data_IF_388418803690
#
_entry.id   IF_388418803690
#
_cell.length_a   1.000
_cell.length_b   1.000
_cell.length_c   1.000
_cell.angle_alpha   90.00
_cell.angle_beta   90.00
_cell.angle_gamma   90.00
#
_symmetry.space_group_name_H-M   'P 1'
#
loop_
_entity.id
_entity.type
_entity.pdbx_description
1 polymer ?
#
# COMPACT_ATOMS: atom_id res chain seq x y z
N UNK A 1 -2.47 23.28 -4.97
CA UNK A 1 -2.63 21.57 -4.43
C UNK A 1 -4.08 20.93 -3.87
N UNK A 2 -3.38 19.92 -3.97
CA UNK A 2 -4.54 18.61 -3.75
C UNK A 2 -4.43 18.20 -2.31
N UNK A 3 -5.61 18.29 -1.87
CA UNK A 3 -5.72 18.33 -0.62
C UNK A 3 -5.78 16.53 -0.06
N UNK A 4 -6.25 15.87 -1.02
CA UNK A 4 -5.98 14.32 -0.90
C UNK A 4 -4.35 13.82 -1.20
N UNK A 5 -3.34 14.66 -1.75
CA UNK A 5 -2.10 14.13 -1.34
C UNK A 5 -1.42 15.08 -0.38
N UNK A 6 -2.22 15.80 0.07
CA UNK A 6 -1.54 16.98 1.08
C UNK A 6 -1.72 16.18 2.55
N UNK A 7 -3.04 15.32 2.85
CA UNK A 7 -3.48 14.30 3.30
C UNK A 7 -2.50 12.80 3.52
N UNK A 8 -2.06 12.50 2.33
CA UNK A 8 -1.54 11.52 2.20
C UNK A 8 0.07 11.75 2.79
N UNK A 9 0.60 12.62 2.57
CA UNK A 9 1.71 13.12 2.96
C UNK A 9 1.87 13.84 4.76
N UNK A 10 1.03 13.89 4.94
CA UNK A 10 0.63 14.04 6.27
C UNK A 10 1.12 13.06 7.65
N UNK A 11 1.41 12.15 6.93
CA UNK A 11 1.86 10.61 7.48
C UNK A 11 3.25 9.95 7.55
N UNK A 12 3.21 10.07 8.85
CA UNK A 12 4.97 9.61 8.92
C UNK A 12 5.12 8.40 8.24
N UNK A 13 4.07 7.35 8.55
CA UNK A 13 4.34 5.92 7.84
C UNK A 13 3.02 5.66 7.37
N UNK A 14 2.91 6.31 6.09
CA UNK A 14 1.53 5.81 5.51
C UNK A 14 1.46 4.18 4.78
N UNK A 15 2.58 3.52 5.07
CA UNK A 15 2.47 2.06 4.41
C UNK A 15 2.85 1.23 6.04
N UNK A 16 2.35 1.97 7.38
CA UNK A 16 2.47 0.90 8.35
C UNK A 16 1.22 0.02 8.26
N UNK A 17 1.91 -1.10 8.73
CA UNK A 17 0.92 -2.83 8.79
C UNK A 17 0.15 -2.32 10.08
N UNK A 18 0.90 -1.64 11.26
CA UNK A 18 0.23 -1.63 12.55
C UNK A 18 -0.83 -0.66 12.61
N UNK A 19 -2.07 -0.91 12.67
CA UNK A 19 -3.04 -0.27 12.80
C UNK A 19 -4.45 -0.54 13.46
N UNK A 20 -5.53 0.18 14.26
CA UNK A 20 -6.62 0.25 14.82
C UNK A 20 -7.66 0.79 14.39
N UNK A 21 -8.51 0.04 14.60
CA UNK A 21 -9.95 1.33 14.22
C UNK A 21 -11.49 0.62 15.40
N UNK A 22 -11.82 1.71 15.28
CA UNK A 22 -13.23 1.10 16.00
C UNK A 22 -14.15 0.46 15.12
N UNK A 23 -14.83 -0.34 15.98
CA UNK A 23 -15.65 -1.99 14.60
C UNK A 23 -16.74 -0.84 14.07
N UNK A 24 -17.05 0.13 14.17
CA UNK A 24 -18.64 0.68 13.47
C UNK A 24 -17.17 1.44 11.87
N UNK A 25 -16.13 1.31 12.07
CA UNK A 25 -15.61 1.98 10.54
C UNK A 25 -15.14 1.02 10.27
N UNK A 26 -15.05 -0.13 10.42
CA UNK A 26 -14.90 -1.51 9.73
C UNK A 26 -15.89 -1.39 8.82
N UNK A 27 -17.32 -1.36 8.98
CA UNK A 27 -18.76 -0.97 8.41
C UNK A 27 -18.57 -0.62 7.08
N UNK A 28 -18.17 1.16 7.42
CA UNK A 28 -18.27 1.89 5.76
C UNK A 28 -16.66 2.00 5.29
N UNK A 29 -15.72 1.58 5.47
CA UNK A 29 -14.59 1.85 4.50
C UNK A 29 -14.37 -0.17 3.76
N UNK A 30 -13.88 0.44 2.71
CA UNK A 30 -13.97 -0.69 1.52
C UNK A 30 -12.32 -1.31 1.43
N UNK A 31 -11.99 -1.95 2.65
CA UNK A 31 -10.86 -2.59 2.52
C UNK A 31 -10.56 -3.26 1.26
N UNK A 32 -9.48 -2.87 0.66
CA UNK A 32 -8.52 -3.33 -0.52
C UNK A 32 -8.01 -5.04 -0.22
N UNK A 33 -7.46 -6.08 -0.86
CA UNK A 33 -7.09 -6.90 -0.85
C UNK A 33 -5.56 -7.04 -1.01
N UNK A 34 -5.13 -5.59 -1.71
CA UNK A 34 -3.51 -6.79 -2.34
C UNK A 34 -2.86 -5.38 -1.46
N UNK A 35 -1.38 -5.39 -1.98
CA UNK A 35 -0.01 -4.31 -1.49
C UNK A 35 -0.69 -3.11 -1.17
N UNK A 36 -1.94 -2.40 -2.14
CA UNK A 36 -2.81 -1.18 -1.70
C UNK A 36 -3.28 -1.02 -0.81
N UNK A 37 -3.18 -1.78 0.57
CA UNK A 37 -4.34 -2.21 1.51
C UNK A 37 -4.25 -0.82 2.57
N UNK A 38 -2.86 -0.27 2.96
CA UNK A 38 -2.77 0.59 3.63
C UNK A 38 -2.83 2.02 2.90
N UNK A 39 -2.88 2.24 1.64
CA UNK A 39 -3.05 3.16 0.69
C UNK A 39 -5.02 3.31 0.31
N UNK A 40 -5.28 2.38 0.55
CA UNK A 40 -6.48 2.12 0.20
C UNK A 40 -7.47 2.19 1.38
N UNK A 41 -6.95 2.00 2.39
CA UNK A 41 -7.80 2.35 3.73
C UNK A 41 -7.54 3.93 3.83
N UNK A 42 -6.38 4.74 3.44
CA UNK A 42 -6.39 5.89 4.11
C UNK A 42 -7.30 6.48 3.47
N UNK A 43 -7.42 5.83 1.99
CA UNK A 43 -7.89 6.77 0.75
C UNK A 43 -9.49 6.43 1.46
N UNK A 44 -9.90 5.62 2.19
CA UNK A 44 -11.39 5.61 2.58
C UNK A 44 -11.63 5.90 3.69
N UNK A 45 -10.60 6.37 4.64
CA UNK A 45 -10.39 7.14 5.95
C UNK A 45 -10.57 8.39 5.18
N UNK A 46 -10.16 9.18 4.31
CA UNK A 46 -10.31 10.14 3.67
C UNK A 46 -11.81 10.51 3.63
N UNK A 47 -11.68 9.87 2.49
CA UNK A 47 -12.93 10.20 2.13
C UNK A 47 -14.57 9.85 3.09
N UNK A 48 -14.66 9.31 4.16
CA UNK A 48 -15.76 8.68 4.57
C UNK A 48 -15.48 9.72 6.01
N UNK A 49 -14.30 9.96 6.58
CA UNK A 49 -14.43 10.37 8.14
C UNK A 49 -13.48 12.29 8.03
N UNK A 50 -14.02 12.62 8.93
CA UNK A 50 -13.26 14.32 9.37
C UNK A 50 -11.63 13.86 9.64
N UNK A 51 -10.61 14.58 9.64
CA UNK A 51 -9.39 14.37 10.51
C UNK A 51 -9.17 14.63 11.53
N UNK A 52 -10.17 15.20 12.07
CA UNK A 52 -9.98 15.53 13.54
C UNK A 52 -10.68 14.13 14.20
N UNK A 53 -10.68 13.05 13.44
CA UNK A 53 -11.12 11.62 14.08
C UNK A 53 -10.07 10.43 14.13
N UNK A 54 -8.58 10.98 13.33
CA UNK A 54 -7.60 10.44 13.02
C UNK A 54 -6.44 10.51 14.05
N UNK A 55 -5.36 9.71 14.02
CA UNK A 55 -3.83 10.11 15.10
C UNK A 55 -3.05 9.30 14.24
N UNK A 56 -2.26 9.56 15.26
CA UNK A 56 -0.71 9.10 15.06
C UNK A 56 -0.23 9.00 16.17
N UNK A 57 0.66 7.37 16.21
CA UNK A 57 0.94 7.37 17.54
C UNK A 57 2.32 6.49 17.12
N UNK A 58 2.93 7.09 18.16
CA UNK A 58 4.65 6.07 18.05
C UNK A 58 4.44 4.67 19.25
N UNK A 59 4.19 3.49 18.34
CA UNK A 59 3.60 2.38 18.86
C UNK A 59 5.64 1.86 19.70
N UNK A 60 6.27 2.08 19.71
CA UNK A 60 7.86 1.29 19.90
C UNK A 60 8.88 2.26 19.41
N UNK A 61 9.86 1.89 20.27
CA UNK A 61 10.80 3.00 20.27
C UNK A 61 11.93 2.29 18.84
N UNK A 62 11.66 1.22 19.27
CA UNK A 62 13.03 0.45 18.11
C UNK A 62 11.69 -0.01 17.44
N UNK A 63 11.44 -0.47 15.96
CA UNK A 63 10.43 -1.38 15.30
C UNK A 63 11.14 -2.06 14.27
N UNK A 64 11.39 -3.50 13.93
CA UNK A 64 12.71 -4.34 13.91
C UNK A 64 11.30 -5.21 13.28
N UNK A 65 11.43 -5.24 11.48
CA UNK A 65 10.59 -6.25 10.95
C UNK A 65 11.39 -6.90 10.00
N UNK A 66 10.71 -8.04 9.46
CA UNK A 66 11.07 -8.44 8.07
C UNK A 66 11.80 -8.32 6.89
N UNK A 67 12.61 -8.20 6.67
CA UNK A 67 13.01 -7.33 5.40
C UNK A 67 12.97 -8.29 4.02
N UNK A 68 12.75 -7.54 3.15
CA UNK A 68 11.97 -8.37 1.87
C UNK A 68 13.36 -7.86 1.03
N UNK A 69 13.27 -8.85 0.48
CA UNK A 69 14.05 -8.71 -1.17
C UNK A 69 13.82 -7.95 -1.97
N UNK A 70 14.73 -7.22 -2.72
CA UNK A 70 14.80 -5.79 -3.86
C UNK A 70 13.80 -6.48 -5.10
N UNK A 71 14.04 -7.74 -5.42
CA UNK A 71 13.47 -8.58 -6.35
C UNK A 71 13.92 -7.99 -8.11
N UNK A 72 14.95 -7.61 -8.15
CA UNK A 72 15.54 -6.86 -9.45
C UNK A 72 14.97 -7.59 -10.90
N UNK A 73 15.46 -8.60 -10.46
CA UNK A 73 15.49 -9.77 -11.86
C UNK A 73 13.60 -10.43 -11.75
N UNK A 74 13.16 -9.87 -10.77
CA UNK A 74 11.52 -10.13 -11.14
C UNK A 74 10.52 -9.86 -10.36
N UNK A 75 9.99 -8.64 -11.21
CA UNK A 75 9.17 -7.79 -10.69
C UNK A 75 7.54 -8.26 -10.34
N UNK A 76 7.82 -9.56 -10.35
CA UNK A 76 6.23 -10.44 -9.42
C UNK A 76 6.58 -10.39 -8.19
N UNK A 77 7.46 -9.94 -7.50
CA UNK A 77 7.93 -10.41 -5.46
C UNK A 77 8.81 -9.47 -5.45
N UNK A 78 8.80 -9.36 -3.96
CA UNK A 78 9.54 -8.55 -3.07
C UNK A 78 8.87 -7.50 -2.96
N UNK A 79 9.67 -6.07 -2.75
CA UNK A 79 9.71 -4.81 -2.85
C UNK A 79 9.60 -4.15 -4.18
N UNK A 80 10.23 -4.98 -5.27
CA UNK A 80 9.68 -4.70 -6.94
C UNK A 80 8.24 -4.63 -7.24
N UNK A 81 7.58 -6.04 -6.85
CA UNK A 81 6.46 -6.08 -6.91
C UNK A 81 5.20 -4.77 -5.83
N UNK A 82 5.60 -4.89 -4.70
CA UNK A 82 4.76 -3.86 -3.95
C UNK A 82 4.65 -2.65 -4.26
N UNK A 83 5.89 -2.06 -4.68
CA UNK A 83 6.20 -0.49 -5.26
C UNK A 83 5.46 -0.28 -6.70
N UNK A 84 5.31 -1.58 -7.63
CA UNK A 84 4.17 -1.21 -8.46
C UNK A 84 2.75 -1.51 -8.24
N UNK A 85 2.42 -2.15 -7.23
CA UNK A 85 0.91 -2.32 -6.35
C UNK A 85 1.02 -1.02 -5.90
N UNK A 86 1.38 -0.51 -5.34
CA UNK A 86 1.26 0.64 -4.52
C UNK A 86 1.44 1.88 -5.69
N UNK A 87 1.83 1.86 -6.56
CA UNK A 87 1.87 3.27 -7.98
C UNK A 87 0.52 3.24 -8.41
N UNK A 88 0.20 1.46 -8.68
CA UNK A 88 -1.42 1.41 -9.48
C UNK A 88 -2.09 1.79 -8.38
N UNK A 89 -2.34 1.50 -7.13
CA UNK A 89 -3.23 1.90 -6.38
C UNK A 89 -3.51 3.70 -5.97
N UNK A 90 -2.52 4.15 -5.98
CA UNK A 90 -2.41 6.01 -5.87
C UNK A 90 -2.83 6.23 -7.51
N UNK A 91 -2.36 5.93 -8.20
CA UNK A 91 -2.68 6.50 -9.82
C UNK A 91 -4.27 5.95 -10.08
N UNK A 92 -4.89 4.72 -9.61
CA UNK A 92 -6.18 4.78 -9.39
C UNK A 92 -7.20 5.69 -8.81
N UNK A 93 -6.81 5.86 -7.21
CA UNK A 93 -7.20 6.59 -6.07
C UNK A 93 -7.61 8.00 -7.22
N UNK A 94 -6.36 8.48 -7.32
CA UNK A 94 -6.15 9.95 -7.77
C UNK A 94 -6.71 9.98 -9.47
N UNK A 95 -7.13 8.51 -10.37
CA UNK A 95 -7.84 8.93 -11.20
C UNK A 95 -9.67 8.86 -10.74
N UNK A 96 -9.70 8.25 -10.18
CA UNK A 96 -11.40 8.30 -9.48
C UNK A 96 -11.49 9.68 -8.88
N UNK A 97 -10.40 11.01 -8.48
CA UNK A 97 -10.47 12.26 -8.14
C UNK A 97 -10.51 12.96 -9.28
N UNK A 98 -10.76 12.73 -10.41
CA UNK A 98 -10.41 13.79 -11.64
C UNK A 98 -9.08 13.97 -12.03
N UNK A 99 -8.36 13.25 -11.92
CA UNK A 99 -6.38 13.21 -12.03
C UNK A 99 -6.44 12.20 -13.67
N UNK A 100 -6.01 13.03 -14.73
CA UNK A 100 -5.90 11.69 -16.00
C UNK A 100 -4.52 11.98 -15.76
N UNK A 101 -3.95 10.73 -16.31
CA UNK A 101 -2.43 10.26 -16.56
C UNK A 101 -2.99 9.79 -17.91
N UNK A 102 -1.64 10.19 -18.32
CA UNK A 102 -0.96 9.58 -19.79
C UNK A 102 0.52 9.37 -19.74
N UNK A 103 1.07 8.68 -21.05
CA UNK A 103 2.45 8.11 -21.20
C UNK A 103 3.79 9.46 -20.49
N UNK A 104 2.91 10.69 -20.89
CA UNK A 104 4.09 12.20 -20.85
C UNK A 104 3.74 12.17 -19.09
N UNK A 105 2.81 11.90 -18.86
CA UNK A 105 2.71 12.14 -17.06
C UNK A 105 3.36 11.37 -16.54
N UNK A 106 3.74 9.93 -16.56
CA UNK A 106 4.21 8.99 -16.13
C UNK A 106 5.94 9.05 -16.54
N UNK A 107 6.30 9.74 -17.46
CA UNK A 107 7.51 9.78 -17.90
C UNK A 107 8.09 10.87 -16.92
N UNK A 108 7.71 11.83 -16.90
CA UNK A 108 7.72 13.36 -15.95
C UNK A 108 7.69 13.24 -14.16
N UNK A 109 7.11 11.88 -13.78
CA UNK A 109 6.82 11.55 -12.53
C UNK A 109 7.97 10.82 -12.44
N UNK A 110 8.62 9.79 -12.95
CA UNK A 110 9.86 8.89 -12.97
C UNK A 110 10.53 9.79 -13.07
N UNK A 111 11.01 10.85 -13.83
CA UNK A 111 12.44 11.70 -14.10
C UNK A 111 12.15 12.31 -12.44
N UNK A 112 11.02 13.28 -12.13
CA UNK A 112 11.12 13.63 -10.56
C UNK A 112 11.46 12.88 -9.81
N UNK A 113 10.24 11.48 -9.32
CA UNK A 113 10.69 10.63 -8.69
C UNK A 113 12.26 10.39 -8.37
N UNK A 114 12.98 10.10 -9.53
CA UNK A 114 14.83 9.80 -9.68
C UNK A 114 15.28 10.87 -8.89
N UNK A 115 15.12 12.10 -9.31
CA UNK A 115 15.85 12.95 -9.04
C UNK A 115 15.81 13.33 -7.59
N UNK A 116 14.33 13.32 -6.90
CA UNK A 116 14.25 13.66 -5.57
C UNK A 116 14.78 12.62 -4.43
N UNK A 117 14.97 11.19 -4.89
CA UNK A 117 15.23 9.98 -4.24
C UNK A 117 16.95 9.83 -4.27
N UNK A 118 17.72 10.67 -5.41
CA UNK A 118 18.84 10.61 -5.33
C UNK A 118 19.34 11.46 -4.19
N UNK A 119 18.41 13.11 -4.28
CA UNK A 119 18.98 13.82 -3.52
C UNK A 119 18.71 13.59 -2.03
N UNK A 120 18.19 12.61 -1.60
CA UNK A 120 17.20 11.51 -0.27
C UNK A 120 18.46 10.95 0.15
N UNK A 121 19.23 10.07 -0.71
CA UNK A 121 20.32 8.90 -1.00
C UNK A 121 21.56 9.97 -0.45
N UNK A 122 22.18 11.01 -0.96
CA UNK A 122 22.86 12.31 -0.77
C UNK A 122 22.97 12.23 0.61
N UNK A 123 21.78 12.85 1.19
CA UNK A 123 21.23 13.40 2.50
C UNK A 123 21.18 12.39 3.55
N UNK A 124 20.84 11.21 3.20
CA UNK A 124 20.88 10.22 4.40
C UNK A 124 22.07 9.82 4.71
N UNK A 125 22.71 9.50 3.61
CA UNK A 125 24.59 9.42 3.58
C UNK A 125 25.32 10.09 4.74
N UNK A 126 24.99 11.79 4.31
CA UNK A 126 25.55 12.76 5.38
C UNK A 126 24.93 12.62 6.79
N UNK A 127 23.84 12.21 7.25
CA UNK A 127 22.92 11.57 8.02
C UNK A 127 24.03 10.47 8.76
N UNK A 128 23.82 9.28 7.90
CA UNK A 128 24.71 8.11 8.93
C UNK A 128 26.26 8.38 8.96
N UNK A 129 26.88 9.31 8.28
CA UNK A 129 28.20 9.63 8.18
C UNK A 129 28.44 10.62 9.89
N UNK A 130 27.67 11.18 10.18
CA UNK A 130 27.46 12.28 11.41
C UNK A 130 27.37 11.80 12.76
N UNK A 131 26.76 10.43 12.66
CA UNK A 131 25.81 9.39 13.35
C UNK A 131 27.35 8.34 13.59
N UNK A 132 28.17 8.44 12.63
CA UNK A 132 29.37 7.03 12.22
C UNK A 132 28.76 5.94 12.34
N UNK A 133 27.27 5.97 11.14
CA UNK A 133 26.99 4.71 10.34
C UNK A 133 27.59 4.49 9.24
N UNK A 134 27.25 3.75 8.61
CA UNK A 134 28.02 3.28 7.41
C UNK A 134 26.24 3.24 6.37
N UNK A 135 26.39 3.45 5.22
CA UNK A 135 25.35 3.44 4.33
C UNK A 135 26.12 3.21 3.13
N UNK A 136 25.13 2.15 2.20
CA UNK A 136 25.01 1.75 0.96
C UNK A 136 25.12 2.13 -0.10
N UNK A 137 25.63 3.58 -0.47
CA UNK A 137 24.86 4.57 -1.66
C UNK A 137 24.43 3.62 -2.72
N UNK A 138 25.95 2.93 -2.95
CA UNK A 138 25.17 1.95 -4.67
C UNK A 138 24.34 1.21 -4.20
N UNK A 139 23.90 -0.02 -3.11
CA UNK A 139 23.10 -0.64 -3.07
C UNK A 139 21.40 0.03 -2.57
N UNK A 140 21.29 1.58 -2.25
CA UNK A 140 20.27 2.91 -1.93
C UNK A 140 19.83 2.84 -3.90
N UNK A 141 21.11 3.71 -4.69
CA UNK A 141 21.24 4.01 -5.95
C UNK A 141 20.34 3.18 -6.86
N UNK A 142 20.97 1.79 -6.86
CA UNK A 142 20.36 0.78 -7.74
C UNK A 142 18.68 0.67 -7.03
N UNK A 143 18.07 1.11 -5.97
CA UNK A 143 17.01 0.83 -5.54
C UNK A 143 16.13 2.14 -5.98
N UNK A 144 16.46 2.91 -5.95
CA UNK A 144 16.21 4.24 -6.66
C UNK A 144 16.02 3.88 -8.09
N UNK A 145 16.89 3.71 -8.84
CA UNK A 145 16.77 2.66 -9.99
C UNK A 145 15.44 2.16 -10.39
N UNK A 146 15.23 0.81 -9.81
CA UNK A 146 14.33 0.19 -9.65
C UNK A 146 13.14 0.35 -9.81
N UNK A 147 12.77 1.75 -8.43
CA UNK A 147 11.33 2.07 -7.91
C UNK A 147 11.31 3.03 -9.23
N UNK A 148 12.28 3.48 -9.49
CA UNK A 148 11.52 4.08 -10.82
C UNK A 148 11.43 4.04 -12.16
N UNK A 149 11.51 2.76 -12.60
CA UNK A 149 11.28 1.58 -13.48
C UNK A 149 9.73 0.97 -12.94
N UNK A 150 9.49 1.11 -11.67
CA UNK A 150 8.34 0.23 -11.63
C UNK A 150 6.88 1.44 -11.50
N UNK A 151 7.73 2.70 -11.15
CA UNK A 151 7.02 3.93 -11.36
C UNK A 151 5.96 4.01 -13.42
N UNK A 152 6.78 3.42 -14.03
CA UNK A 152 6.99 3.39 -15.61
C UNK A 152 5.94 2.08 -15.76
N UNK A 153 6.37 0.89 -15.33
CA UNK A 153 5.62 -0.35 -14.94
C UNK A 153 3.86 0.04 -14.78
N UNK A 154 3.79 0.48 -13.41
CA UNK A 154 2.91 0.91 -12.97
C UNK A 154 2.09 1.18 -13.93
N UNK A 155 2.24 2.35 -14.58
CA UNK A 155 1.99 3.49 -15.51
C UNK A 155 1.14 3.10 -16.86
N UNK A 156 2.17 1.93 -17.02
CA UNK A 156 1.87 1.46 -18.07
C UNK A 156 0.67 -0.16 -17.98
N UNK A 157 0.80 -0.34 -16.93
CA UNK A 157 -0.79 -1.33 -16.67
C UNK A 157 -1.49 -0.15 -16.66
N UNK A 158 -1.44 0.77 -15.73
CA UNK A 158 -2.82 1.55 -15.52
C UNK A 158 -3.21 1.62 -16.71
N UNK A 159 -2.86 2.57 -17.62
CA UNK A 159 -3.26 2.97 -19.27
C UNK A 159 -3.74 1.64 -19.79
N UNK A 160 -3.17 0.44 -19.90
CA UNK A 160 -3.76 -0.86 -20.67
C UNK A 160 -4.68 -1.60 -20.21
N UNK A 161 -4.90 -1.69 -19.03
CA UNK A 161 -5.77 -2.08 -18.11
C UNK A 161 -6.89 -1.41 -17.30
N UNK A 162 -7.83 -0.28 -18.28
CA UNK A 162 -8.35 0.84 -17.57
C UNK A 162 -9.95 -0.04 -16.61
N UNK A 163 -9.81 -1.29 -17.00
CA UNK A 163 -11.06 -1.46 -16.32
C UNK A 163 -10.99 -3.09 -15.24
N UNK A 164 -9.38 -2.98 -15.21
CA UNK A 164 -9.39 -3.86 -13.97
C UNK A 164 -9.42 -3.36 -12.85
N UNK A 165 -10.39 -4.21 -11.93
CA UNK A 165 -11.11 -4.10 -10.91
C UNK A 165 -10.52 -4.16 -9.62
N UNK A 166 -9.99 -3.43 -9.04
CA UNK A 166 -8.85 -3.20 -7.66
C UNK A 166 -9.58 -4.00 -6.30
N UNK A 167 -10.56 -4.64 -6.65
CA UNK A 167 -11.29 -5.04 -5.57
C UNK A 167 -11.27 -6.52 -5.52
N UNK A 168 -11.36 -7.37 -4.75
CA UNK A 168 -12.49 -8.70 -4.41
C UNK A 168 -13.78 -7.99 -4.32
N UNK A 169 -14.87 -8.63 -4.24
CA UNK A 169 -16.20 -8.14 -4.37
C UNK A 169 -16.26 -7.92 -2.66
N UNK A 170 -16.85 -7.07 -2.57
CA UNK A 170 -17.31 -6.83 -0.77
C UNK A 170 -18.31 -7.50 -0.42
N UNK A 171 -18.42 -8.01 1.26
CA UNK A 171 -18.96 -8.72 1.79
C UNK A 171 -20.79 -8.72 1.09
N UNK A 172 -20.93 -7.50 1.31
CA UNK A 172 -22.46 -6.79 0.74
C UNK A 172 -22.98 -7.79 -0.56
N UNK A 173 -21.86 -7.20 -1.22
CA UNK A 173 -22.08 -8.18 -3.00
C UNK A 173 -22.04 -9.74 -2.88
N UNK A 174 -21.15 -10.31 -1.88
CA UNK A 174 -20.70 -11.47 -1.79
C UNK A 174 -22.43 -11.99 -1.34
N UNK A 175 -23.00 -11.63 0.16
CA UNK A 175 -24.19 -11.82 0.15
C UNK A 175 -25.69 -11.67 -0.41
N UNK A 176 -25.19 -10.48 -1.53
CA UNK A 176 -26.45 -10.55 -2.30
C UNK A 176 -26.56 -11.47 -3.29
N UNK A 177 -25.41 -11.84 -3.66
CA UNK A 177 -25.23 -13.26 -4.43
C UNK A 177 -25.46 -14.63 -4.33
N UNK A 178 -24.67 -15.05 -2.90
CA UNK A 178 -24.96 -16.02 -2.37
C UNK A 178 -25.41 -15.87 -0.39
N UNK A 179 -26.72 -15.84 -0.56
CA UNK A 179 -27.44 -15.09 1.19
C UNK A 179 -27.11 -16.21 1.64
N UNK A 180 -26.99 -17.39 1.76
CA UNK A 180 -26.45 -18.51 2.71
C UNK A 180 -24.72 -18.38 3.20
N UNK A 181 -24.26 -17.31 2.38
CA UNK A 181 -22.46 -17.81 2.55
C UNK A 181 -22.13 -17.49 3.97
N UNK A 182 -22.71 -16.86 4.80
CA UNK A 182 -22.25 -17.00 6.00
C UNK A 182 -22.68 -18.04 6.78
N UNK A 183 -24.06 -18.60 6.63
CA UNK A 183 -24.13 -19.91 7.27
C UNK A 183 -22.93 -21.35 6.82
N UNK A 184 -22.85 -20.98 5.67
CA UNK A 184 -22.34 -21.80 5.15
C UNK A 184 -20.40 -21.78 5.50
N UNK A 185 -20.36 -20.46 5.77
CA UNK A 185 -18.70 -20.63 6.44
C UNK A 185 -18.82 -20.84 7.79
N UNK A 186 -20.27 -20.56 8.51
CA UNK A 186 -19.82 -21.18 9.82
C UNK A 186 -19.90 -22.35 9.93
N UNK A 187 -20.56 -23.23 8.85
CA UNK A 187 -20.71 -24.87 8.94
C UNK A 187 -18.97 -25.45 8.63
N UNK A 188 -18.77 -24.91 7.54
CA UNK A 188 -17.19 -24.97 7.20
C UNK A 188 -15.84 -25.19 8.64
N UNK A 189 -16.42 -23.91 9.11
CA UNK A 189 -15.49 -23.75 10.26
C UNK A 189 -16.13 -24.64 11.56
N UNK A 190 -17.54 -25.46 11.77
CA UNK A 190 -17.24 -26.01 12.54
C UNK A 190 -16.94 -27.59 12.47
N UNK A 191 -17.22 -28.05 11.04
CA UNK A 191 -16.64 -29.02 10.51
C UNK A 191 -15.19 -28.81 10.46
N UNK A 192 -14.27 -27.90 10.28
CA UNK A 192 -13.54 -27.87 10.20
C UNK A 192 -12.55 -28.04 11.92
N UNK A 193 -13.77 -27.48 13.07
CA UNK A 193 -12.98 -27.87 14.35
C UNK A 193 -13.50 -29.26 14.62
N UNK A 194 -14.66 -29.73 14.12
CA UNK A 194 -14.29 -31.31 14.27
C UNK A 194 -13.60 -32.13 14.58
N UNK A 195 -13.19 -31.88 12.70
CA UNK A 195 -11.97 -32.58 12.19
C UNK A 195 -10.55 -32.15 13.03
N UNK A 196 -10.54 -31.34 13.13
CA UNK A 196 -8.69 -30.73 13.61
C UNK A 196 -9.29 -30.31 15.08
N UNK A 197 -9.71 -29.81 15.45
CA UNK A 197 -9.78 -29.08 17.10
C UNK A 197 -9.94 -29.27 18.13
N UNK A 198 -8.58 -30.35 17.94
CA UNK A 198 -8.86 -31.72 18.77
C UNK A 198 -7.36 -31.20 20.50
N UNK A 199 -8.87 -31.67 21.13
CA UNK A 199 -8.23 -31.03 22.84
C UNK A 199 -7.29 -30.63 23.37
N UNK A 200 -7.26 -29.55 23.39
CA UNK A 200 -6.05 -29.32 24.50
C UNK A 200 -6.36 -29.09 26.24
N UNK A 201 -5.42 -30.54 26.67
CA UNK A 201 -5.77 -31.04 27.67
C UNK A 201 -4.21 -30.53 28.08
#
# INVERSE_FOLDING_TARGET
>A
DMEYLDYMDSFRYPLAGEFSFRRDVLTDIRIPSDWGLEIGVLSEVYRNYANNRLCQVDIADVYDHKHQEMSRDDATRGLSRMSIDIAKALFRKLATRGVTFNSETFRSLKATYYRIALDFVETYHNDAVMNGLNLDIHGEEMAVELFAENIMKAGEAFLEYPMERPFIPGWNRVISAVPDILDRLQEAVDADMQDYGGTTA
#
